data_IF_131970715764
#
_entry.id   IF_131970715764
#
_cell.length_a   1.000
_cell.length_b   1.000
_cell.length_c   1.000
_cell.angle_alpha   90.00
_cell.angle_beta   90.00
_cell.angle_gamma   90.00
#
_symmetry.space_group_name_H-M   'P 1'
#
loop_
_entity.id
_entity.type
_entity.pdbx_description
1 polymer ?
#
# COMPACT_ATOMS: atom_id res chain seq x y z
N UNK A 1 -12.98 -33.18 8.15
CA UNK A 1 -12.43 -32.40 9.07
C UNK A 1 -12.94 -32.25 10.05
N UNK A 2 -12.58 -32.23 11.39
CA UNK A 2 -13.14 -32.48 12.61
C UNK A 2 -13.13 -30.64 12.79
N UNK A 3 -14.21 -29.81 13.30
CA UNK A 3 -14.42 -29.13 14.16
C UNK A 3 -13.60 -28.95 15.29
N UNK A 4 -13.25 -28.21 15.92
CA UNK A 4 -12.27 -27.37 17.00
C UNK A 4 -13.12 -26.55 17.96
N UNK A 5 -13.16 -26.51 19.14
CA UNK A 5 -13.70 -25.05 19.89
C UNK A 5 -11.91 -24.72 20.46
N UNK A 6 -12.09 -23.91 21.18
CA UNK A 6 -11.09 -23.35 21.65
C UNK A 6 -9.86 -23.32 20.89
N UNK A 7 -9.44 -23.03 19.73
CA UNK A 7 -8.26 -23.36 19.27
C UNK A 7 -7.44 -22.30 19.23
N UNK A 8 -7.62 -21.08 19.92
CA UNK A 8 -6.92 -19.75 20.12
C UNK A 8 -6.62 -19.83 21.50
N UNK A 9 -6.76 -20.34 22.33
CA UNK A 9 -5.88 -21.03 23.19
C UNK A 9 -5.15 -22.21 23.75
N UNK A 10 -5.01 -22.70 22.49
CA UNK A 10 -3.57 -24.06 22.38
C UNK A 10 -2.92 -23.22 22.26
N UNK A 11 -1.59 -23.74 22.89
CA UNK A 11 -0.30 -23.75 22.09
C UNK A 11 -0.10 -24.01 20.87
N UNK A 12 1.02 -23.47 20.39
CA UNK A 12 1.69 -23.54 19.20
C UNK A 12 1.82 -25.34 19.04
N UNK A 13 2.30 -25.68 19.43
CA UNK A 13 2.30 -27.39 19.42
C UNK A 13 0.94 -27.84 19.05
N UNK A 14 0.47 -27.87 19.84
CA UNK A 14 -1.62 -28.50 19.61
C UNK A 14 -2.18 -27.91 18.88
N UNK A 15 -1.61 -26.93 18.12
CA UNK A 15 -2.29 -26.52 16.55
C UNK A 15 -2.01 -27.08 15.85
N UNK A 16 -0.47 -27.30 15.88
CA UNK A 16 0.11 -27.56 14.46
C UNK A 16 0.03 -29.53 14.93
N UNK A 17 -0.50 -30.25 16.13
CA UNK A 17 -0.97 -31.57 16.19
C UNK A 17 -2.37 -31.51 15.86
N UNK A 18 -3.17 -30.94 16.13
CA UNK A 18 -4.67 -30.66 15.53
C UNK A 18 -4.50 -30.93 14.38
N UNK A 19 -4.16 -29.72 13.66
CA UNK A 19 -4.01 -30.06 12.38
C UNK A 19 -3.43 -31.23 11.71
N UNK A 20 -2.38 -31.85 11.68
CA UNK A 20 -1.56 -32.81 11.30
C UNK A 20 -2.73 -34.09 11.44
N UNK A 21 -3.41 -33.97 12.53
CA UNK A 21 -4.49 -34.79 12.44
C UNK A 21 -5.79 -34.77 11.56
N UNK A 22 -5.93 -34.00 10.95
CA UNK A 22 -6.81 -33.64 10.35
C UNK A 22 -6.23 -34.59 9.07
N UNK A 23 -4.84 -34.62 8.91
CA UNK A 23 -4.54 -35.60 7.53
C UNK A 23 -3.27 -37.04 7.68
N UNK A 24 -4.43 -37.63 7.09
CA UNK A 24 -3.80 -39.59 7.42
C UNK A 24 -2.17 -39.60 7.16
N UNK A 25 -1.74 -39.60 5.98
CA UNK A 25 -0.74 -39.61 5.30
C UNK A 25 0.11 -39.08 5.15
N UNK A 26 -0.31 -38.05 5.47
CA UNK A 26 1.00 -36.56 4.93
C UNK A 26 1.75 -35.96 6.65
N UNK A 27 0.80 -36.52 7.62
CA UNK A 27 0.92 -35.81 8.89
C UNK A 27 2.54 -35.19 9.64
N UNK A 28 3.10 -36.19 9.48
CA UNK A 28 4.57 -36.12 9.75
C UNK A 28 5.09 -34.98 8.82
N UNK A 29 5.06 -35.24 7.35
CA UNK A 29 5.63 -34.40 6.75
C UNK A 29 5.55 -32.85 6.90
N UNK A 30 4.22 -32.73 6.98
CA UNK A 30 3.43 -31.97 7.30
C UNK A 30 4.00 -31.17 8.46
N UNK A 31 4.08 -31.37 9.94
CA UNK A 31 4.91 -31.26 10.70
C UNK A 31 6.26 -30.64 10.29
N UNK A 32 6.91 -31.64 9.84
CA UNK A 32 8.31 -31.55 9.56
C UNK A 32 8.44 -29.59 8.34
N UNK A 33 7.57 -29.57 7.88
CA UNK A 33 7.56 -28.71 6.49
C UNK A 33 6.96 -27.39 7.27
N UNK A 34 6.67 -27.92 8.43
CA UNK A 34 5.76 -26.17 9.01
C UNK A 34 6.84 -25.55 10.03
N UNK A 35 7.85 -26.83 10.11
CA UNK A 35 8.72 -26.27 11.59
C UNK A 35 10.32 -26.07 10.61
N UNK A 36 10.14 -26.27 9.41
CA UNK A 36 11.45 -25.95 8.33
C UNK A 36 11.53 -24.28 8.17
N UNK A 37 10.19 -23.91 8.33
CA UNK A 37 10.22 -22.20 8.39
C UNK A 37 10.55 -21.78 9.53
N UNK A 38 10.51 -21.98 10.67
CA UNK A 38 11.00 -21.13 11.72
C UNK A 38 11.98 -20.94 12.05
N UNK A 39 12.39 -19.68 12.80
CA UNK A 39 13.49 -18.78 12.83
C UNK A 39 14.67 -19.85 13.91
N UNK A 40 15.43 -20.28 13.64
CA UNK A 40 16.58 -20.70 14.75
C UNK A 40 16.76 -20.47 15.82
N UNK A 41 16.68 -18.70 16.02
CA UNK A 41 16.70 -18.46 17.24
C UNK A 41 14.85 -18.07 17.53
N UNK A 42 15.09 -18.95 18.63
CA UNK A 42 13.65 -18.70 19.44
C UNK A 42 12.75 -17.43 19.90
N UNK A 43 13.74 -16.47 20.53
CA UNK A 43 13.15 -15.22 20.94
C UNK A 43 13.02 -14.08 19.24
N UNK A 44 13.61 -14.24 18.30
CA UNK A 44 12.38 -13.56 16.86
C UNK A 44 11.69 -14.57 16.38
N UNK A 45 11.33 -15.98 16.90
CA UNK A 45 10.19 -16.83 16.52
C UNK A 45 8.96 -16.47 17.03
N UNK A 46 9.27 -16.19 18.83
CA UNK A 46 8.39 -15.44 19.75
C UNK A 46 7.81 -14.30 19.01
N UNK A 47 8.52 -13.08 18.34
CA UNK A 47 8.72 -12.58 18.18
C UNK A 47 7.64 -12.91 16.77
N UNK A 48 7.60 -12.87 15.79
CA UNK A 48 7.17 -13.35 14.72
C UNK A 48 5.77 -14.40 15.25
N UNK A 49 5.74 -14.74 16.25
CA UNK A 49 4.22 -15.65 16.76
C UNK A 49 3.11 -14.25 17.40
N UNK A 50 3.94 -13.32 17.44
CA UNK A 50 2.69 -12.32 18.78
C UNK A 50 2.63 -11.47 17.44
N UNK A 51 3.09 -11.22 16.17
CA UNK A 51 2.25 -10.20 14.89
C UNK A 51 1.10 -10.67 14.85
N UNK A 52 0.62 -11.91 14.76
CA UNK A 52 -0.83 -12.18 14.44
C UNK A 52 -0.98 -13.86 15.39
N UNK A 53 -2.43 -13.44 15.32
CA UNK A 53 -2.79 -15.08 16.13
C UNK A 53 -2.60 -15.68 15.74
N UNK A 54 -3.21 -17.53 15.88
CA UNK A 54 -2.81 -18.63 15.37
C UNK A 54 -1.37 -19.02 14.61
N UNK A 55 -0.76 -18.17 15.16
CA UNK A 55 0.37 -18.39 13.49
C UNK A 55 0.76 -19.82 14.22
N UNK A 56 1.29 -20.71 12.84
CA UNK A 56 1.95 -21.78 12.92
C UNK A 56 3.51 -21.70 12.89
N UNK A 57 3.55 -20.99 11.79
CA UNK A 57 5.17 -21.07 11.09
C UNK A 57 5.18 -19.36 9.64
N UNK A 58 6.41 -18.84 9.80
CA UNK A 58 6.93 -17.65 8.83
C UNK A 58 6.22 -18.28 7.79
N UNK A 59 5.29 -17.13 7.02
CA UNK A 59 5.56 -17.21 5.59
C UNK A 59 6.50 -15.88 5.15
N UNK A 60 7.43 -16.43 4.49
CA UNK A 60 8.47 -15.55 3.85
C UNK A 60 8.27 -14.84 2.60
N UNK A 61 8.61 -13.63 2.35
CA UNK A 61 8.48 -13.00 0.84
C UNK A 61 10.15 -12.90 0.75
N UNK A 62 10.50 -12.95 -0.58
CA UNK A 62 11.70 -12.07 -0.85
C UNK A 62 12.03 -10.51 -0.36
N UNK A 63 12.97 -10.18 0.23
CA UNK A 63 13.65 -9.12 0.11
C UNK A 63 14.49 -8.34 -0.65
N UNK A 64 13.90 -7.23 -1.55
CA UNK A 64 14.98 -6.82 -2.54
C UNK A 64 15.30 -5.49 -1.98
N UNK A 65 16.19 -4.93 -3.05
CA UNK A 65 16.77 -3.33 -2.84
C UNK A 65 16.81 -2.77 -4.50
N UNK A 66 15.90 -1.65 -4.76
CA UNK A 66 15.73 -1.02 -6.17
C UNK A 66 16.37 0.15 -5.61
N UNK A 67 17.95 0.57 -6.10
CA UNK A 67 18.85 1.96 -6.11
C UNK A 67 18.56 2.83 -7.41
N UNK A 68 19.23 3.67 -7.07
CA UNK A 68 19.36 4.91 -8.61
C UNK A 68 17.79 5.74 -8.25
N UNK A 69 17.50 5.52 -7.20
CA UNK A 69 16.66 6.79 -7.33
C UNK A 69 16.59 8.10 -6.49
N UNK A 70 17.33 8.71 -7.50
CA UNK A 70 17.42 10.16 -8.03
C UNK A 70 15.97 11.22 -7.42
N UNK A 71 15.79 11.18 -5.90
CA UNK A 71 14.36 12.13 -5.38
C UNK A 71 14.88 13.26 -4.72
N UNK A 72 13.98 14.63 -5.02
CA UNK A 72 14.44 16.07 -4.76
C UNK A 72 15.95 16.45 -4.65
N UNK A 73 16.91 15.60 -5.69
CA UNK A 73 18.14 15.82 -5.46
C UNK A 73 18.71 14.70 -4.72
N UNK A 74 18.00 13.77 -4.16
CA UNK A 74 18.48 12.78 -3.08
C UNK A 74 18.73 11.90 -3.47
N UNK A 75 19.51 11.16 -3.50
CA UNK A 75 19.78 9.23 -3.79
C UNK A 75 19.32 8.34 -2.76
N UNK A 76 18.57 7.19 -3.05
CA UNK A 76 18.06 6.55 -2.59
C UNK A 76 18.13 4.98 -2.84
N UNK A 77 18.77 4.14 -2.06
CA UNK A 77 18.42 2.96 -2.30
C UNK A 77 17.15 2.19 -1.75
N UNK A 78 15.59 2.14 -2.19
CA UNK A 78 14.91 1.58 -2.10
C UNK A 78 14.23 0.20 -1.67
N UNK A 79 14.14 -0.26 0.18
CA UNK A 79 13.89 -1.37 0.01
C UNK A 79 12.74 -1.81 0.01
N UNK A 80 12.19 -3.39 -0.74
CA UNK A 80 10.99 -3.49 -1.09
C UNK A 80 10.68 -5.06 -1.29
N UNK A 81 9.45 -5.32 -0.62
CA UNK A 81 8.98 -7.02 -0.38
C UNK A 81 7.84 -7.14 -1.53
N UNK A 82 8.08 -8.27 -2.24
CA UNK A 82 7.04 -8.81 -2.63
C UNK A 82 7.30 -10.09 -3.70
N UNK A 83 6.47 -10.89 -3.57
CA UNK A 83 6.58 -12.17 -4.37
C UNK A 83 6.58 -11.99 -5.72
N UNK A 84 6.16 -11.50 -6.46
CA UNK A 84 6.57 -11.24 -7.80
C UNK A 84 7.54 -10.89 -8.65
N UNK A 85 8.26 -11.38 -9.35
CA UNK A 85 9.08 -11.58 -10.15
C UNK A 85 9.16 -9.99 -10.90
N UNK A 86 10.32 -9.43 -11.19
CA UNK A 86 10.19 -8.89 -12.62
C UNK A 86 9.81 -6.96 -11.47
N UNK A 87 9.24 -6.91 -10.43
CA UNK A 87 8.94 -5.67 -9.88
C UNK A 87 10.33 -5.27 -9.55
N UNK A 88 11.14 -5.60 -8.31
CA UNK A 88 12.04 -5.03 -7.74
C UNK A 88 12.68 -4.13 -9.30
N UNK A 89 13.25 -5.40 -10.50
CA UNK A 89 13.96 -4.98 -11.58
C UNK A 89 13.42 -3.45 -12.43
N UNK A 90 12.10 -3.48 -12.77
CA UNK A 90 11.08 -2.52 -12.98
C UNK A 90 11.21 -1.16 -12.64
N UNK A 91 11.17 -1.24 -10.92
CA UNK A 91 11.55 0.25 -10.06
C UNK A 91 13.07 0.34 -10.68
N UNK A 92 14.04 -0.57 -10.25
CA UNK A 92 15.72 -0.29 -10.46
C UNK A 92 16.05 0.09 -11.71
N UNK A 93 15.32 -0.10 -12.81
CA UNK A 93 14.99 0.42 -14.60
C UNK A 93 15.13 1.51 -14.50
N UNK A 94 13.22 2.13 -13.75
CA UNK A 94 13.06 3.28 -14.20
C UNK A 94 13.56 4.33 -13.21
N UNK A 95 14.12 3.81 -12.30
CA UNK A 95 14.87 4.54 -11.16
C UNK A 95 16.45 5.08 -12.62
N UNK A 96 16.83 4.13 -12.90
CA UNK A 96 18.50 4.48 -13.80
C UNK A 96 17.85 5.46 -14.51
N UNK A 97 16.55 4.82 -15.67
CA UNK A 97 16.09 5.95 -16.70
C UNK A 97 15.73 7.23 -16.56
N UNK A 98 15.43 7.55 -15.08
CA UNK A 98 15.24 8.79 -14.53
C UNK A 98 16.14 9.63 -14.03
N UNK A 99 17.51 8.73 -13.63
CA UNK A 99 18.66 9.59 -13.02
C UNK A 99 19.00 10.37 -13.62
N UNK A 100 19.63 10.35 -15.11
CA UNK A 100 20.47 10.72 -15.79
C UNK A 100 18.89 12.40 -16.42
N UNK A 101 18.24 11.82 -16.19
CA UNK A 101 16.92 13.16 -16.72
C UNK A 101 16.56 14.00 -16.03
N UNK A 102 16.68 13.79 -14.54
CA UNK A 102 16.63 14.92 -13.26
C UNK A 102 16.03 14.71 -12.13
N UNK A 103 15.74 13.21 -11.84
CA UNK A 103 15.15 12.52 -11.25
C UNK A 103 13.85 12.48 -11.49
N UNK A 104 12.84 12.21 -9.85
CA UNK A 104 11.64 12.16 -9.53
C UNK A 104 11.71 13.87 -8.80
N UNK A 105 10.67 14.48 -8.64
CA UNK A 105 10.39 15.81 -7.75
C UNK A 105 9.17 15.13 -7.28
N UNK A 106 8.98 14.91 -5.87
CA UNK A 106 7.87 14.30 -5.14
C UNK A 106 7.83 15.59 -3.72
N UNK A 107 6.26 16.06 -4.06
CA UNK A 107 5.58 16.98 -3.11
C UNK A 107 4.54 16.66 -2.40
N UNK A 108 4.55 16.18 -1.05
CA UNK A 108 3.62 16.06 -0.27
C UNK A 108 2.44 17.54 -0.31
N UNK A 109 1.80 16.63 -0.56
CA UNK A 109 -0.17 18.04 -0.62
C UNK A 109 -0.50 18.70 1.02
N UNK A 110 -0.70 17.62 1.57
CA UNK A 110 -1.20 17.21 2.51
C UNK A 110 -1.25 15.79 3.10
N UNK A 111 -1.06 15.98 4.67
CA UNK A 111 -0.91 14.76 5.50
C UNK A 111 -2.44 14.41 6.68
N UNK A 112 -3.41 15.32 6.22
CA UNK A 112 -4.25 15.33 7.36
C UNK A 112 -5.26 13.56 6.80
N UNK A 113 -5.56 13.32 8.13
CA UNK A 113 -6.40 12.05 7.95
C UNK A 113 -7.57 12.26 8.76
N UNK A 114 -8.33 11.11 8.73
CA UNK A 114 -9.58 11.35 8.96
C UNK A 114 -10.30 10.21 9.52
N UNK A 115 -11.52 10.97 10.68
CA UNK A 115 -11.87 9.90 11.42
C UNK A 115 -13.79 10.44 11.52
N UNK A 116 -14.53 9.53 11.99
CA UNK A 116 -15.57 9.79 11.92
C UNK A 116 -16.28 9.30 13.46
N UNK A 117 -17.03 9.69 14.47
CA UNK A 117 -18.54 9.23 15.21
C UNK A 117 -19.53 9.35 14.14
N UNK A 118 -20.31 8.10 14.46
CA UNK A 118 -21.26 7.63 13.27
C UNK A 118 -22.81 7.37 14.55
N UNK A 119 -23.29 8.42 14.03
CA UNK A 119 -24.47 8.20 15.53
C UNK A 119 -26.14 8.59 14.93
N UNK A 120 -27.21 8.12 15.40
CA UNK A 120 -28.42 8.03 15.06
C UNK A 120 -28.68 9.31 16.63
N UNK A 121 -29.71 10.52 16.22
CA UNK A 121 -30.55 11.42 16.98
C UNK A 121 -31.73 11.88 16.23
N UNK A 122 -32.31 11.68 17.17
CA UNK A 122 -34.20 12.07 16.12
C UNK A 122 -34.41 13.74 17.20
N UNK A 123 -34.58 14.23 16.50
CA UNK A 123 -34.76 15.97 17.06
C UNK A 123 -35.00 17.20 15.92
N UNK A 124 -34.92 18.05 16.07
CA UNK A 124 -34.67 19.44 15.09
C UNK A 124 -33.56 19.56 14.79
N UNK A 125 -33.19 19.59 13.43
CA UNK A 125 -31.88 19.73 12.92
C UNK A 125 -31.17 20.80 13.21
N UNK A 126 -31.93 21.75 13.62
CA UNK A 126 -31.45 23.34 13.80
C UNK A 126 -30.81 23.53 14.99
N UNK A 127 -31.49 22.40 16.15
CA UNK A 127 -30.96 22.65 17.57
C UNK A 127 -29.82 21.91 17.55
N UNK A 128 -29.38 20.83 17.02
CA UNK A 128 -28.13 20.04 17.32
C UNK A 128 -26.94 20.54 16.74
N UNK A 129 -27.64 21.12 15.58
CA UNK A 129 -26.16 21.93 14.24
C UNK A 129 -25.79 23.03 15.22
N UNK A 130 -27.18 24.33 16.10
CA UNK A 130 -26.73 25.33 17.20
C UNK A 130 -26.00 24.89 17.99
N UNK A 131 -26.38 23.71 18.87
CA UNK A 131 -25.85 23.75 19.89
C UNK A 131 -24.64 23.06 19.54
N UNK A 132 -23.97 22.08 18.48
CA UNK A 132 -22.69 21.61 18.09
C UNK A 132 -21.50 22.46 17.69
N UNK A 133 -22.10 23.32 17.13
CA UNK A 133 -21.12 24.95 17.02
C UNK A 133 -20.93 25.85 17.84
N UNK A 134 -21.75 25.73 19.27
CA UNK A 134 -21.76 26.20 20.24
C UNK A 134 -20.64 25.48 21.38
N UNK A 135 -20.61 24.08 20.92
CA UNK A 135 -19.79 23.56 22.01
C UNK A 135 -18.82 22.75 21.63
N UNK A 136 -18.36 23.31 19.77
CA UNK A 136 -17.14 22.51 19.37
C UNK A 136 -15.55 22.77 19.73
N UNK A 137 -15.46 24.10 20.91
CA UNK A 137 -14.25 24.18 21.17
C UNK A 137 -14.40 23.41 23.13
N UNK A 138 -15.66 22.49 23.25
CA UNK A 138 -15.46 22.13 24.34
C UNK A 138 -15.14 20.61 24.41
N UNK A 139 -15.62 20.29 22.67
CA UNK A 139 -15.12 18.53 22.44
C UNK A 139 -13.41 18.67 22.30
N UNK A 140 -13.03 19.88 21.53
CA UNK A 140 -12.06 19.96 21.23
C UNK A 140 -10.47 19.99 22.90
N UNK A 141 -11.42 20.75 23.72
CA UNK A 141 -10.83 20.69 25.10
C UNK A 141 -10.68 19.64 25.92
N UNK A 142 -12.13 18.66 25.80
CA UNK A 142 -12.21 17.61 26.60
C UNK A 142 -11.28 16.34 25.91
N UNK A 143 -10.80 16.56 24.96
CA UNK A 143 -9.86 15.08 24.51
C UNK A 143 -7.96 15.80 24.50
N UNK A 144 -8.18 16.84 25.22
CA UNK A 144 -6.89 17.86 25.26
C UNK A 144 -5.38 16.68 25.92
N UNK A 145 -6.24 16.10 26.97
CA UNK A 145 -4.80 15.36 27.37
C UNK A 145 -4.58 14.22 26.33
N UNK A 146 -5.20 13.46 25.20
CA UNK A 146 -4.93 12.54 24.44
C UNK A 146 -4.48 12.97 23.06
N UNK A 147 -4.50 14.53 22.66
CA UNK A 147 -3.44 15.29 21.90
C UNK A 147 -2.23 15.81 22.05
N UNK A 148 -1.95 16.15 23.58
CA UNK A 148 -1.11 17.41 23.94
C UNK A 148 0.30 16.73 23.48
N UNK A 149 0.59 15.22 23.60
CA UNK A 149 1.83 14.72 22.81
C UNK A 149 2.01 14.84 21.42
N UNK A 150 0.74 14.66 20.53
CA UNK A 150 0.80 14.91 19.21
C UNK A 150 0.84 16.73 19.20
N UNK A 151 0.54 17.32 19.42
CA UNK A 151 0.57 18.59 19.49
C UNK A 151 2.03 19.64 19.60
N UNK A 152 2.68 18.97 20.83
CA UNK A 152 3.99 19.41 21.09
C UNK A 152 5.09 18.54 19.94
N UNK A 153 4.33 17.75 18.99
CA UNK A 153 5.20 17.22 17.58
C UNK A 153 4.84 18.41 16.48
N UNK A 154 3.70 18.92 16.40
CA UNK A 154 3.09 19.42 15.62
C UNK A 154 1.95 19.42 14.78
N UNK A 155 1.73 18.13 15.11
CA UNK A 155 0.17 17.69 15.37
C UNK A 155 -0.90 17.70 16.13
N UNK A 156 -1.86 17.38 15.54
CA UNK A 156 -2.86 17.22 16.76
C UNK A 156 -4.43 17.77 15.64
N UNK A 157 -5.42 17.98 16.50
CA UNK A 157 -6.89 18.12 15.61
C UNK A 157 -6.83 19.26 14.52
N UNK A 158 -6.99 19.45 13.51
CA UNK A 158 -7.12 20.22 12.44
C UNK A 158 -8.64 20.82 12.48
N UNK A 159 -9.60 19.58 12.20
CA UNK A 159 -11.01 20.10 12.50
C UNK A 159 -12.05 19.09 12.98
N UNK A 160 -12.89 19.83 13.55
CA UNK A 160 -13.77 18.94 13.58
C UNK A 160 -14.83 19.38 13.08
N UNK A 161 -16.21 18.67 12.38
CA UNK A 161 -17.50 19.46 11.44
C UNK A 161 -18.82 18.05 11.81
N UNK A 162 -19.73 18.50 11.93
CA UNK A 162 -21.37 17.84 11.98
C UNK A 162 -21.67 18.07 10.76
N UNK A 163 -21.61 16.52 10.48
CA UNK A 163 -22.59 16.10 8.85
C UNK A 163 -24.14 15.74 9.56
N UNK A 164 -25.04 16.19 8.33
CA UNK A 164 -26.31 15.62 8.22
C UNK A 164 -26.21 14.49 7.30
N UNK A 165 -27.01 13.43 7.81
CA UNK A 165 -27.32 12.22 6.19
C UNK A 165 -28.61 11.89 6.76
N UNK A 166 -29.62 12.68 7.17
CA UNK A 166 -30.55 12.60 7.58
C UNK A 166 -31.36 11.88 5.53
N UNK A 167 -31.26 12.75 4.53
CA UNK A 167 -31.26 12.47 3.48
C UNK A 167 -30.79 11.09 3.07
N UNK A 168 -30.26 10.00 3.90
CA UNK A 168 -29.32 8.65 3.02
C UNK A 168 -29.66 7.59 4.05
N UNK A 169 -30.27 8.08 5.48
CA UNK A 169 -30.37 7.25 6.74
C UNK A 169 -31.00 7.92 7.52
N UNK A 170 -32.28 7.65 7.54
CA UNK A 170 -32.89 8.10 8.84
C UNK A 170 -32.36 8.29 10.26
N UNK A 171 -32.14 9.88 10.47
CA UNK A 171 -31.83 10.03 12.03
C UNK A 171 -30.07 9.64 12.11
N UNK A 172 -29.55 10.08 10.49
CA UNK A 172 -28.23 9.66 10.99
C UNK A 172 -27.37 10.72 10.78
N UNK A 173 -26.94 11.07 11.50
CA UNK A 173 -25.41 11.69 11.70
C UNK A 173 -23.93 11.65 11.91
N UNK A 174 -22.80 12.21 11.24
CA UNK A 174 -21.36 12.34 11.83
C UNK A 174 -20.81 13.09 12.16
N UNK A 175 -19.90 12.92 13.29
CA UNK A 175 -18.92 14.12 13.73
C UNK A 175 -17.09 13.51 12.84
N UNK A 176 -17.23 14.53 12.33
CA UNK A 176 -16.08 14.66 10.95
C UNK A 176 -14.23 14.94 12.06
N UNK A 177 -13.79 14.28 12.46
CA UNK A 177 -12.52 15.07 12.51
C UNK A 177 -11.41 14.76 11.31
N UNK A 178 -10.87 15.94 11.38
CA UNK A 178 -9.19 16.01 10.58
C UNK A 178 -8.16 15.97 11.65
N UNK A 179 -7.58 15.39 11.09
CA UNK A 179 -6.33 15.03 12.39
C UNK A 179 -5.06 15.25 11.42
N UNK A 180 -3.80 15.83 12.02
CA UNK A 180 -2.22 15.91 11.82
C UNK A 180 -1.72 14.44 13.10
N UNK A 181 -1.16 13.44 12.21
CA UNK A 181 -0.74 12.58 13.32
C UNK A 181 0.99 12.68 12.92
N UNK A 182 1.90 13.40 11.88
CA UNK A 182 2.88 13.87 12.07
C UNK A 182 3.48 12.49 11.27
N UNK A 183 4.46 11.25 12.12
CA UNK A 183 5.25 10.57 11.31
C UNK A 183 4.36 9.02 11.55
N UNK A 184 3.41 9.50 12.82
CA UNK A 184 2.66 8.20 12.74
C UNK A 184 1.38 8.36 11.63
N UNK A 185 1.31 6.47 11.22
CA UNK A 185 0.04 6.45 10.72
C UNK A 185 -1.58 6.82 11.08
N UNK A 186 -1.51 7.16 12.80
CA UNK A 186 -2.47 7.46 13.49
C UNK A 186 -3.62 6.83 14.04
N UNK A 187 -3.94 5.21 13.67
CA UNK A 187 -5.27 4.97 13.86
C UNK A 187 -5.79 5.19 15.02
N UNK A 188 -4.81 4.83 16.47
CA UNK A 188 -5.23 4.30 17.41
C UNK A 188 -5.38 5.70 18.25
N UNK A 189 -4.56 7.14 18.12
CA UNK A 189 -4.61 8.13 18.17
C UNK A 189 -6.03 8.68 17.90
N UNK A 190 -6.40 8.54 16.33
CA UNK A 190 -7.32 8.97 15.97
C UNK A 190 -8.87 7.81 16.73
N UNK A 191 -8.90 7.00 16.98
CA UNK A 191 -9.85 6.06 17.45
C UNK A 191 -10.20 6.83 18.71
N UNK A 192 -8.79 6.77 19.54
CA UNK A 192 -8.94 7.15 21.36
C UNK A 192 -9.49 8.42 21.01
N UNK A 193 -9.57 9.53 20.50
CA UNK A 193 -10.22 11.25 20.56
C UNK A 193 -11.06 10.50 20.09
N UNK A 194 -12.29 10.09 19.42
CA UNK A 194 -13.84 9.98 18.64
C UNK A 194 -14.26 8.82 19.45
N UNK A 195 -13.53 8.19 20.01
CA UNK A 195 -14.23 7.06 21.34
C UNK A 195 -14.78 8.43 22.55
N UNK A 196 -13.54 9.21 23.18
CA UNK A 196 -14.12 10.56 23.94
C UNK A 196 -14.91 11.19 23.68
N UNK A 197 -14.65 11.65 22.60
CA UNK A 197 -15.16 12.94 22.06
C UNK A 197 -17.24 12.12 21.87
N UNK A 198 -17.13 10.60 21.40
CA UNK A 198 -18.78 10.11 21.33
C UNK A 198 -19.38 9.85 22.85
N UNK A 199 -18.43 10.05 24.09
CA UNK A 199 -18.67 10.06 25.66
C UNK A 199 -19.27 11.54 25.58
N UNK A 200 -18.39 12.40 25.03
CA UNK A 200 -18.59 14.44 25.29
C UNK A 200 -20.02 14.74 24.92
N UNK A 201 -20.06 14.01 23.94
CA UNK A 201 -21.70 14.23 22.72
C UNK A 201 -22.60 13.77 23.54
N UNK A 202 -22.34 12.70 24.12
CA UNK A 202 -23.88 12.11 24.88
C UNK A 202 -24.05 12.70 26.25
N UNK A 203 -22.93 12.86 27.25
CA UNK A 203 -23.32 13.95 28.36
C UNK A 203 -23.63 15.58 28.29
N UNK A 204 -22.81 15.97 26.62
CA UNK A 204 -23.22 17.26 26.94
C UNK A 204 -24.89 17.23 26.29
N UNK A 205 -24.89 16.70 25.73
CA UNK A 205 -27.03 16.80 24.99
C UNK A 205 -28.00 16.11 25.85
N UNK A 206 -27.29 15.30 27.07
CA UNK A 206 -27.99 14.65 28.40
C UNK A 206 -28.19 15.70 29.09
N UNK A 207 -27.13 17.00 29.57
CA UNK A 207 -27.43 17.89 30.22
C UNK A 207 -28.25 19.41 29.59
N UNK A 208 -28.06 19.64 28.20
CA UNK A 208 -28.53 20.96 27.81
C UNK A 208 -29.46 20.74 27.75
N UNK A 209 -30.49 22.13 28.19
CA UNK A 209 -31.91 22.44 28.44
C UNK A 209 -32.59 22.38 27.21
N UNK A 210 -31.84 22.85 26.07
CA UNK A 210 -32.73 23.11 24.45
C UNK A 210 -33.27 21.66 23.99
N UNK A 211 -33.03 20.40 24.52
CA UNK A 211 -33.22 19.28 24.38
C UNK A 211 -34.66 18.82 25.14
N UNK A 212 -35.42 18.09 24.44
CA UNK A 212 -36.58 17.12 25.50
C UNK A 212 -36.26 15.91 25.60
N UNK A 213 -36.63 15.44 26.18
CA UNK A 213 -36.62 14.50 26.93
C UNK A 213 -36.28 12.99 25.93
N UNK A 214 -37.14 13.27 24.99
CA UNK A 214 -36.83 12.32 23.64
C UNK A 214 -35.40 12.74 23.01
N UNK A 215 -35.07 13.85 22.32
CA UNK A 215 -33.81 14.61 21.71
C UNK A 215 -32.38 14.32 22.61
N UNK A 216 -32.54 14.10 23.96
CA UNK A 216 -31.08 13.87 24.85
C UNK A 216 -30.76 12.00 24.42
N UNK A 217 -31.47 11.73 24.15
CA UNK A 217 -31.08 9.94 23.66
C UNK A 217 -30.07 10.13 22.51
N UNK A 218 -28.51 9.89 22.75
CA UNK A 218 -27.96 10.20 21.64
C UNK A 218 -27.48 8.69 21.29
N UNK A 219 -27.72 7.86 20.22
CA UNK A 219 -27.41 6.39 20.23
C UNK A 219 -26.10 6.68 19.23
N UNK A 220 -24.81 6.34 19.75
CA UNK A 220 -23.57 6.03 19.06
C UNK A 220 -23.71 4.76 18.30
N UNK A 221 -23.28 4.56 16.97
CA UNK A 221 -23.29 3.34 16.40
C UNK A 221 -21.86 3.03 16.71
N UNK A 222 -21.45 3.72 16.17
CA UNK A 222 -19.30 3.72 15.90
C UNK A 222 -18.47 4.71 15.98
N UNK A 223 -17.08 4.53 16.25
CA UNK A 223 -16.34 5.27 16.16
C UNK A 223 -15.02 4.86 15.63
N UNK A 224 -14.75 5.24 14.43
CA UNK A 224 -13.37 4.63 13.62
C UNK A 224 -12.94 5.97 12.46
N UNK A 225 -11.77 5.63 12.37
CA UNK A 225 -10.75 6.30 11.58
C UNK A 225 -11.36 6.14 10.11
N UNK A 226 -11.32 6.23 9.30
CA UNK A 226 -11.03 6.06 7.67
C UNK A 226 -10.05 5.78 7.11
N UNK A 227 -10.06 4.88 6.69
CA UNK A 227 -8.77 4.56 5.84
C UNK A 227 -8.69 5.37 3.75
N UNK A 228 -10.11 5.66 4.03
CA UNK A 228 -9.95 6.66 3.05
C UNK A 228 -10.25 8.54 3.04
N UNK A 229 -8.65 8.61 2.77
CA UNK A 229 -7.58 10.00 3.55
C UNK A 229 -7.72 10.49 2.07
N UNK A 230 -8.54 11.27 1.67
CA UNK A 230 -8.46 12.35 0.46
C UNK A 230 -7.16 13.27 0.58
N UNK A 231 -7.35 13.84 1.31
CA UNK A 231 -6.25 14.90 1.42
C UNK A 231 -4.88 14.43 2.28
N UNK A 232 -4.52 13.23 2.57
CA UNK A 232 -3.22 12.66 2.85
C UNK A 232 -2.39 12.69 1.66
N UNK A 233 -2.30 13.51 0.86
CA UNK A 233 -1.69 13.13 -0.69
C UNK A 233 -0.36 13.58 -1.11
N UNK A 234 0.10 12.68 -1.58
CA UNK A 234 1.84 13.17 -2.12
C UNK A 234 1.33 13.19 -3.77
N UNK A 235 2.00 14.21 -4.55
CA UNK A 235 2.63 14.09 -5.85
C UNK A 235 3.69 13.34 -6.22
N UNK A 236 4.07 12.89 -7.31
CA UNK A 236 5.44 12.67 -7.72
C UNK A 236 5.52 13.13 -9.38
N UNK A 237 5.98 13.22 -10.00
CA UNK A 237 6.56 13.94 -11.47
C UNK A 237 8.00 13.48 -11.68
N UNK A 238 7.96 13.32 -13.11
CA UNK A 238 9.12 13.26 -14.21
C UNK A 238 9.15 14.05 -14.86
N UNK A 239 10.49 15.00 -15.55
CA UNK A 239 10.02 15.76 -16.81
C UNK A 239 11.33 15.95 -17.48
N UNK A 240 11.32 15.99 -18.77
CA UNK A 240 12.56 16.26 -19.60
C UNK A 240 11.93 16.57 -20.76
N UNK A 241 12.91 17.37 -21.68
CA UNK A 241 12.64 17.34 -23.43
C UNK A 241 12.53 16.02 -23.81
N UNK A 242 11.52 16.20 -24.98
CA UNK A 242 11.11 14.61 -25.54
C UNK A 242 12.30 14.00 -25.61
N UNK A 243 13.57 14.76 -26.63
CA UNK A 243 14.97 14.45 -27.30
C UNK A 243 15.61 13.66 -26.21
N UNK A 244 15.59 14.05 -25.49
CA UNK A 244 16.40 13.39 -23.75
C UNK A 244 15.71 12.23 -23.58
N UNK A 245 14.62 11.47 -24.16
CA UNK A 245 14.09 10.39 -23.97
C UNK A 245 15.08 9.49 -24.42
N UNK A 246 15.73 9.94 -25.37
CA UNK A 246 16.52 8.93 -26.66
C UNK A 246 15.57 7.56 -27.02
N UNK A 247 16.08 6.90 -27.70
CA UNK A 247 16.00 5.32 -28.50
C UNK A 247 15.05 4.97 -27.78
N UNK A 248 13.75 4.78 -27.12
CA UNK A 248 13.28 3.33 -26.66
C UNK A 248 12.86 2.42 -26.90
N UNK A 249 13.37 1.23 -26.68
CA UNK A 249 12.58 -0.13 -26.76
C UNK A 249 12.62 0.03 -28.96
N UNK A 250 13.42 0.51 -29.90
CA UNK A 250 13.86 0.97 -31.09
C UNK A 250 12.54 1.79 -31.70
N UNK A 251 12.36 2.47 -31.08
CA UNK A 251 11.21 3.90 -31.18
C UNK A 251 12.48 5.13 -30.91
N UNK A 252 12.08 6.17 -31.62
CA UNK A 252 12.38 7.18 -31.63
C UNK A 252 11.69 8.02 -30.80
N UNK A 253 12.22 9.41 -30.18
CA UNK A 253 12.06 9.70 -28.90
C UNK A 253 10.39 10.62 -28.72
N UNK A 254 10.30 11.09 -29.97
CA UNK A 254 8.50 11.98 -30.29
C UNK A 254 7.48 10.48 -30.49
N UNK A 255 7.90 9.55 -31.18
CA UNK A 255 6.73 8.38 -31.56
C UNK A 255 7.21 7.66 -30.05
N UNK A 256 7.67 7.34 -29.32
CA UNK A 256 7.65 7.13 -28.02
C UNK A 256 6.79 7.61 -26.89
N UNK A 257 6.59 8.81 -26.87
CA UNK A 257 6.37 9.81 -26.06
C UNK A 257 4.65 10.06 -26.20
N UNK A 258 4.75 10.23 -27.72
CA UNK A 258 3.10 10.08 -28.34
C UNK A 258 2.37 8.72 -27.74
N UNK A 259 2.88 7.55 -28.44
CA UNK A 259 2.45 6.17 -27.94
C UNK A 259 2.36 6.36 -26.21
N UNK A 260 3.30 6.22 -25.46
CA UNK A 260 3.19 6.26 -23.95
C UNK A 260 2.58 7.40 -23.14
N UNK A 261 1.62 8.65 -24.25
CA UNK A 261 0.78 9.16 -23.50
C UNK A 261 -0.34 8.94 -24.21
N UNK A 262 -0.58 8.44 -25.24
CA UNK A 262 -2.09 7.60 -25.73
C UNK A 262 -1.98 6.27 -24.99
N UNK A 263 -1.32 5.56 -24.38
CA UNK A 263 -1.60 4.60 -23.66
C UNK A 263 -2.35 4.84 -22.06
N UNK A 264 -1.20 6.29 -21.34
CA UNK A 264 -2.03 6.89 -20.27
C UNK A 264 -3.44 7.45 -20.67
N UNK A 265 -3.64 7.94 -21.11
CA UNK A 265 -4.56 8.28 -21.68
C UNK A 265 -5.81 7.46 -21.60
N UNK A 266 -5.92 6.39 -22.40
CA UNK A 266 -6.51 4.98 -22.29
C UNK A 266 -6.85 4.71 -21.25
N UNK A 267 -6.17 4.49 -20.09
CA UNK A 267 -6.10 4.13 -18.79
C UNK A 267 -7.10 5.48 -17.73
N UNK A 268 -7.44 6.31 -18.31
CA UNK A 268 -8.15 7.56 -18.03
C UNK A 268 -9.72 7.47 -18.47
N UNK A 269 -9.83 6.52 -19.38
CA UNK A 269 -11.13 6.53 -19.80
C UNK A 269 -11.46 4.99 -19.96
N UNK A 270 -10.95 3.85 -20.11
CA UNK A 270 -11.20 2.78 -20.02
C UNK A 270 -10.90 2.41 -18.30
N UNK A 271 -11.93 1.90 -17.96
CA UNK A 271 -12.13 1.33 -16.74
C UNK A 271 -11.34 0.23 -16.38
N UNK A 272 -11.50 -0.84 -17.40
CA UNK A 272 -10.52 -2.44 -17.69
C UNK A 272 -9.27 -2.17 -17.67
N UNK A 273 -8.77 -0.77 -18.60
CA UNK A 273 -7.34 -0.34 -18.73
C UNK A 273 -6.82 0.19 -17.23
N UNK A 274 -7.74 1.14 -17.29
CA UNK A 274 -7.20 1.92 -15.52
C UNK A 274 -6.92 1.04 -14.50
N UNK A 275 -7.69 -0.29 -14.26
CA UNK A 275 -7.40 -1.20 -12.95
C UNK A 275 -6.46 -1.87 -13.26
N UNK A 276 -5.93 -2.41 -14.45
CA UNK A 276 -4.78 -3.18 -14.28
C UNK A 276 -3.39 -1.99 -14.27
N UNK A 277 -3.69 -0.86 -15.20
CA UNK A 277 -2.62 0.50 -15.29
C UNK A 277 -2.52 0.55 -13.53
N UNK A 278 -3.32 0.85 -12.68
CA UNK A 278 -3.20 1.23 -11.35
C UNK A 278 -2.66 0.61 -10.37
N UNK A 279 -2.93 -1.22 -10.67
CA UNK A 279 -2.43 -2.40 -9.94
C UNK A 279 -0.49 -2.01 -10.49
N UNK A 280 -0.75 -1.93 -11.67
CA UNK A 280 0.73 -1.89 -12.25
C UNK A 280 1.78 -0.57 -11.27
N UNK A 281 1.24 0.44 -10.73
CA UNK A 281 1.42 1.12 -9.41
C UNK A 281 2.10 0.31 -8.51
N UNK A 282 0.61 -0.03 -7.78
CA UNK A 282 0.70 -0.68 -6.30
C UNK A 282 1.71 -1.74 -6.37
N UNK A 283 2.21 -2.36 -7.27
CA UNK A 283 2.93 -3.14 -7.16
C UNK A 283 4.40 -2.67 -6.46
N UNK A 284 4.86 -1.27 -7.32
CA UNK A 284 5.68 -0.36 -6.63
C UNK A 284 5.81 0.10 -5.24
N UNK A 285 4.70 0.53 -4.71
CA UNK A 285 4.78 1.16 -3.42
C UNK A 285 4.07 -0.59 -2.76
N UNK A 286 2.89 -0.96 -2.84
CA UNK A 286 3.16 -2.18 -1.90
C UNK A 286 4.68 -2.83 -1.22
N UNK A 287 5.50 -3.16 -2.14
CA UNK A 287 6.63 -3.85 -2.07
C UNK A 287 7.19 -2.86 -0.63
N UNK A 288 7.44 -1.76 -1.01
CA UNK A 288 7.80 -0.47 -0.24
C UNK A 288 6.94 -0.01 1.10
N UNK A 289 5.31 -0.21 1.08
CA UNK A 289 4.61 -0.54 2.23
C UNK A 289 5.16 -1.18 3.15
N UNK A 290 4.96 -2.96 2.55
CA UNK A 290 5.40 -4.25 3.33
C UNK A 290 6.74 -3.99 3.57
N UNK A 291 7.53 -3.55 2.66
CA UNK A 291 9.35 -3.55 3.73
C UNK A 291 9.39 -2.92 4.84
N UNK A 292 8.47 -1.48 4.61
CA UNK A 292 8.34 -0.30 5.81
C UNK A 292 7.93 -1.27 7.26
N UNK A 293 6.93 -2.06 6.95
CA UNK A 293 6.30 -2.40 7.99
C UNK A 293 4.71 -1.52 7.98
N UNK A 294 4.18 -0.93 6.88
CA UNK A 294 2.98 -0.13 6.83
C UNK A 294 2.06 -1.11 6.47
N UNK A 295 0.60 -1.09 6.34
CA UNK A 295 -0.57 -1.16 5.95
C UNK A 295 -0.97 -1.12 4.59
N UNK A 296 -0.30 -2.22 3.65
CA UNK A 296 -0.73 -1.97 2.45
C UNK A 296 -1.78 -1.95 1.96
N UNK A 297 -3.04 -2.57 2.88
CA UNK A 297 -4.19 -2.57 2.51
C UNK A 297 -5.15 -1.12 2.85
N UNK A 298 -4.65 -0.85 3.53
CA UNK A 298 -5.44 0.44 4.02
C UNK A 298 -4.89 1.26 2.80
N UNK A 299 -3.63 1.48 2.25
CA UNK A 299 -2.75 2.39 1.43
C UNK A 299 -3.80 1.69 -0.16
N UNK A 300 -3.85 0.73 -0.12
CA UNK A 300 -4.77 -0.20 -1.72
C UNK A 300 -6.37 0.42 -1.79
N UNK A 301 -6.50 0.38 -0.46
CA UNK A 301 -8.40 0.81 -0.50
C UNK A 301 -8.04 2.42 -0.63
N UNK A 302 -7.46 3.01 -0.08
CA UNK A 302 -7.51 4.50 -0.41
C UNK A 302 -6.99 5.29 -1.99
N UNK A 303 -6.36 4.31 -1.95
CA UNK A 303 -5.81 4.89 -4.08
C UNK A 303 -6.93 4.45 -4.55
N UNK A 304 -7.28 3.18 -4.18
CA UNK A 304 -8.60 2.67 -5.55
C UNK A 304 -9.88 3.85 -4.75
N UNK A 305 -10.40 3.95 -4.15
CA UNK A 305 -11.55 4.98 -3.77
C UNK A 305 -11.08 6.26 -4.15
N UNK A 306 -9.64 6.67 -4.42
CA UNK A 306 -9.19 7.86 -4.76
C UNK A 306 -9.33 8.46 -6.44
N UNK A 307 -8.66 7.02 -6.92
CA UNK A 307 -8.99 6.88 -8.49
C UNK A 307 -10.07 6.66 -9.09
N UNK A 308 -11.26 6.75 -7.81
CA UNK A 308 -12.86 6.95 -8.30
C UNK A 308 -13.31 8.12 -7.89
N UNK A 309 -12.75 8.59 -7.40
CA UNK A 309 -13.21 9.95 -6.45
C UNK A 309 -14.47 11.02 -7.37
N UNK A 310 -14.35 10.64 -9.02
CA UNK A 310 -14.91 11.68 -9.65
C UNK A 310 -16.10 10.93 -10.28
N UNK A 311 -16.49 10.04 -9.53
CA UNK A 311 -17.83 8.98 -10.32
C UNK A 311 -17.35 7.85 -11.12
N UNK A 312 -15.64 7.42 -11.37
CA UNK A 312 -15.66 6.69 -12.77
C UNK A 312 -13.84 6.04 -12.08
N UNK A 313 -13.81 5.50 -12.12
CA UNK A 313 -12.67 5.20 -12.00
C UNK A 313 -11.50 5.38 -13.00
N UNK A 314 -10.55 5.39 -13.03
CA UNK A 314 -9.36 6.20 -13.64
C UNK A 314 -7.78 6.08 -12.92
N UNK A 315 -7.20 6.17 -14.25
CA UNK A 315 -5.67 5.95 -13.77
C UNK A 315 -5.00 7.28 -12.76
N UNK A 316 -4.34 6.52 -11.94
CA UNK A 316 -4.33 7.66 -10.88
C UNK A 316 -2.86 8.79 -11.58
N UNK A 317 -2.10 8.18 -12.52
CA UNK A 317 -0.96 8.72 -12.95
C UNK A 317 -1.45 9.65 -14.25
N UNK A 318 -0.48 10.62 -14.64
CA UNK A 318 -1.18 11.76 -16.19
C UNK A 318 -0.33 11.40 -16.79
N UNK A 319 -0.51 12.31 -18.00
CA UNK A 319 0.88 12.31 -18.86
C UNK A 319 0.37 13.80 -19.19
N UNK A 320 1.24 14.68 -19.74
CA UNK A 320 1.17 16.22 -20.73
C UNK A 320 2.51 16.11 -21.40
N UNK A 321 2.04 16.27 -22.88
CA UNK A 321 3.04 16.70 -23.77
C UNK A 321 3.21 18.01 -24.22
N UNK A 322 3.85 18.38 -24.77
CA UNK A 322 4.02 20.02 -24.85
C UNK A 322 4.98 19.55 -26.29
N UNK A 323 4.93 20.68 -27.51
CA UNK A 323 5.91 20.57 -28.37
C UNK A 323 7.63 20.45 -27.84
N UNK A 324 8.04 20.29 -26.89
CA UNK A 324 9.64 19.93 -26.88
C UNK A 324 9.59 19.32 -24.88
N UNK A 325 8.40 19.03 -24.27
CA UNK A 325 8.50 18.95 -23.18
C UNK A 325 7.53 17.26 -22.85
N UNK A 326 8.28 16.24 -22.44
CA UNK A 326 7.33 14.69 -21.80
C UNK A 326 7.32 15.49 -20.31
N UNK A 327 6.07 15.28 -19.68
CA UNK A 327 5.52 15.34 -17.99
C UNK A 327 5.16 14.08 -17.96
N UNK A 328 5.39 13.27 -16.81
CA UNK A 328 4.48 12.54 -16.44
C UNK A 328 4.38 12.34 -14.87
N UNK A 329 3.07 12.33 -14.26
CA UNK A 329 2.56 12.78 -12.90
C UNK A 329 2.07 11.33 -12.43
N UNK A 330 2.40 11.38 -10.60
CA UNK A 330 1.28 10.32 -10.13
C UNK A 330 0.58 11.35 -8.62
N UNK A 331 -0.37 11.45 -8.73
CA UNK A 331 -1.21 11.96 -7.67
C UNK A 331 -1.99 10.67 -7.39
N UNK A 332 -1.36 10.85 -5.70
CA UNK A 332 -2.17 9.24 -4.64
C UNK A 332 -2.01 9.64 -3.07
N UNK A 333 -3.10 9.48 -2.28
CA UNK A 333 -3.17 9.29 -0.74
C UNK A 333 -2.35 7.79 -0.54
N UNK A 334 -1.50 8.21 0.60
CA UNK A 334 -0.25 7.30 1.22
C UNK A 334 -0.56 8.00 2.88
N UNK A 335 -1.35 7.49 3.55
CA UNK A 335 -1.32 7.59 5.02
C UNK A 335 -0.68 6.39 5.70
N UNK A 336 0.57 6.36 5.63
CA UNK A 336 2.07 6.12 5.99
C UNK A 336 2.73 6.63 7.06
N UNK A 337 3.43 5.85 8.30
CA UNK A 337 4.03 6.08 9.33
C UNK A 337 5.60 5.49 9.14
N UNK A 338 6.75 5.93 10.27
CA UNK A 338 7.84 5.90 10.67
C UNK A 338 7.66 5.53 11.46
N UNK A 339 7.24 5.73 12.53
CA UNK A 339 6.59 5.40 14.17
C UNK A 339 5.71 3.93 14.43
N UNK A 340 5.56 3.63 15.88
CA UNK A 340 4.84 2.79 16.32
C UNK A 340 4.51 1.88 15.26
N UNK A 341 3.71 0.85 15.79
CA UNK A 341 3.06 -0.79 15.33
C UNK A 341 4.09 -1.39 14.73
N UNK A 342 4.15 -2.19 13.47
CA UNK A 342 4.92 -3.30 12.47
C UNK A 342 6.27 -2.54 12.41
N UNK A 343 6.11 -1.41 12.28
CA UNK A 343 7.75 -0.19 11.51
C UNK A 343 7.93 -0.43 12.70
N UNK A 344 8.13 -0.67 14.13
CA UNK A 344 8.98 -0.07 15.26
C UNK A 344 9.04 -1.94 15.66
N UNK A 345 8.41 -2.94 15.46
CA UNK A 345 8.53 -4.39 15.84
C UNK A 345 9.12 -5.23 15.43
N UNK A 346 8.45 -5.41 13.72
CA UNK A 346 9.92 -6.20 12.86
C UNK A 346 11.27 -5.57 12.45
N UNK A 347 12.29 -6.73 12.70
CA UNK A 347 13.27 -5.89 12.81
C UNK A 347 13.91 -5.82 11.07
N UNK A 348 13.54 -6.27 10.06
CA UNK A 348 14.02 -5.68 8.71
C UNK A 348 12.47 -4.34 8.36
N UNK A 349 11.91 -4.36 8.90
CA UNK A 349 11.26 -2.94 8.60
C UNK A 349 11.92 -1.76 9.26
N UNK A 350 12.40 -2.26 10.47
CA UNK A 350 13.90 -0.78 10.80
C UNK A 350 14.39 -0.77 10.16
N UNK A 351 15.40 -2.41 9.84
CA UNK A 351 16.17 -2.32 9.01
C UNK A 351 16.20 -1.15 7.22
N UNK A 352 14.66 -1.43 6.76
CA UNK A 352 14.63 -0.57 5.74
C UNK A 352 14.65 0.80 6.07
N UNK A 353 13.73 1.05 7.16
CA UNK A 353 14.00 2.85 7.75
C UNK A 353 15.13 2.84 7.50
N UNK A 354 16.06 2.12 8.30
CA UNK A 354 17.79 2.99 8.30
C UNK A 354 18.66 2.67 7.03
N UNK A 355 18.63 1.89 5.95
CA UNK A 355 18.69 2.05 4.56
C UNK A 355 18.10 3.39 4.00
N UNK A 356 16.59 3.71 4.11
CA UNK A 356 16.23 4.88 3.66
C UNK A 356 16.43 6.04 4.69
N UNK A 357 17.45 5.96 5.46
CA UNK A 357 18.32 6.96 6.41
C UNK A 357 17.20 7.51 7.40
N UNK A 358 16.46 7.02 7.79
CA UNK A 358 15.02 7.24 8.69
C UNK A 358 14.12 8.31 8.43
N UNK A 359 13.73 8.28 7.08
CA UNK A 359 12.85 9.18 6.56
C UNK A 359 11.97 9.75 8.00
N UNK A 360 11.00 10.52 7.60
CA UNK A 360 9.79 11.41 7.88
C UNK A 360 8.66 10.32 7.42
N UNK A 361 8.08 10.49 7.66
CA UNK A 361 6.50 9.92 7.06
C UNK A 361 6.32 10.47 5.98
N UNK A 362 6.80 11.90 5.66
CA UNK A 362 6.22 12.77 4.61
C UNK A 362 7.51 12.45 3.48
N UNK A 363 8.41 12.20 3.86
CA UNK A 363 10.03 11.45 3.06
C UNK A 363 9.30 10.74 2.61
N UNK A 364 9.29 9.23 3.44
CA UNK A 364 8.44 7.94 3.00
C UNK A 364 7.13 8.05 1.76
N UNK A 365 6.17 8.89 2.29
CA UNK A 365 5.36 9.33 1.23
C UNK A 365 5.82 9.34 -0.46
N UNK A 366 7.25 10.38 -0.25
CA UNK A 366 7.77 11.01 -1.70
C UNK A 366 8.59 9.27 -2.17
N UNK A 367 9.12 8.63 -1.39
CA UNK A 367 9.66 7.90 -1.73
C UNK A 367 8.97 6.66 -2.46
N UNK A 368 7.59 6.38 -1.88
CA UNK A 368 6.46 5.43 -2.47
C UNK A 368 5.72 5.87 -3.12
N UNK A 369 5.86 7.21 -3.63
CA UNK A 369 5.18 7.65 -5.04
C UNK A 369 6.19 7.76 -6.12
N UNK A 370 7.51 7.98 -5.66
CA UNK A 370 8.34 7.85 -6.76
C UNK A 370 8.60 6.06 -7.49
N UNK A 371 8.65 5.50 -6.33
CA UNK A 371 8.41 3.52 -7.08
C UNK A 371 7.50 3.48 -7.65
N UNK A 372 6.45 4.01 -7.42
CA UNK A 372 4.96 3.82 -7.58
C UNK A 372 5.26 4.14 -9.44
N UNK A 373 5.09 5.82 -9.68
CA UNK A 373 5.67 6.33 -10.54
C UNK A 373 6.82 5.56 -11.88
N UNK A 374 7.90 5.04 -10.93
CA UNK A 374 8.93 4.20 -11.84
C UNK A 374 8.21 3.00 -12.08
N UNK A 375 7.87 2.29 -11.25
CA UNK A 375 6.82 0.98 -11.53
C UNK A 375 5.89 1.54 -12.80
N UNK A 376 5.05 2.34 -13.04
CA UNK A 376 4.25 2.68 -13.91
C UNK A 376 5.07 2.85 -15.22
N UNK A 377 5.93 3.58 -15.21
CA UNK A 377 7.03 4.25 -16.06
C UNK A 377 7.51 3.00 -17.04
N UNK A 378 8.01 1.98 -16.12
CA UNK A 378 8.21 0.70 -16.61
C UNK A 378 7.51 -0.34 -17.37
N UNK A 379 6.39 -0.37 -16.64
CA UNK A 379 5.28 -1.53 -17.48
C UNK A 379 4.47 -0.78 -18.24
N UNK A 380 4.29 0.80 -18.39
CA UNK A 380 3.49 1.66 -19.53
C UNK A 380 4.83 1.50 -20.90
N UNK A 381 6.31 1.82 -20.36
CA UNK A 381 7.25 1.40 -21.61
C UNK A 381 7.33 0.36 -22.02
N UNK A 382 7.36 -0.96 -21.47
CA UNK A 382 7.39 -2.38 -22.10
C UNK A 382 5.64 -2.19 -22.74
N UNK A 383 4.77 -1.95 -22.43
CA UNK A 383 3.57 -2.43 -23.37
C UNK A 383 3.63 -1.12 -24.78
N UNK A 384 4.04 -0.38 -24.53
CA UNK A 384 4.29 0.45 -25.90
C UNK A 384 5.57 -0.19 -26.97
N UNK A 385 6.28 -0.32 -26.76
CA UNK A 385 7.61 -1.09 -27.24
C UNK A 385 7.44 -2.57 -27.61
N UNK A 386 8.38 -3.36 -27.03
CA UNK A 386 8.68 -4.83 -26.94
C UNK A 386 7.04 -5.65 -26.51
N UNK A 387 6.47 -5.39 -25.42
CA UNK A 387 5.47 -6.19 -25.17
C UNK A 387 5.88 -6.89 -23.68
N UNK A 388 4.82 -6.94 -23.02
CA UNK A 388 4.92 -7.28 -21.32
C UNK A 388 5.65 -8.84 -21.62
N UNK A 389 4.86 -9.52 -22.63
CA UNK A 389 5.38 -11.26 -22.58
C UNK A 389 7.12 -11.22 -22.35
N UNK A 390 7.38 -10.52 -23.52
CA UNK A 390 9.24 -10.09 -23.96
C UNK A 390 9.73 -10.36 -22.82
N UNK A 391 9.52 -9.30 -22.02
CA UNK A 391 10.04 -9.12 -20.48
C UNK A 391 10.47 -10.14 -19.09
N UNK A 392 9.04 -10.91 -19.21
CA UNK A 392 8.58 -11.50 -18.44
C UNK A 392 9.25 -13.02 -18.82
N UNK A 393 9.27 -13.89 -20.18
CA UNK A 393 9.75 -14.79 -20.49
C UNK A 393 11.30 -15.63 -20.35
N UNK A 394 12.16 -13.88 -19.73
CA UNK A 394 13.45 -15.03 -19.32
C UNK A 394 13.15 -14.91 -18.16
N UNK A 395 12.41 -14.68 -17.20
CA UNK A 395 12.24 -15.01 -15.46
C UNK A 395 11.25 -16.40 -15.66
N UNK A 396 10.20 -16.01 -16.70
CA UNK A 396 9.82 -17.53 -16.12
C UNK A 396 10.24 -18.61 -16.83
N UNK A 397 11.13 -18.44 -18.05
CA UNK A 397 12.33 -19.47 -18.22
C UNK A 397 12.83 -19.97 -17.25
N UNK A 398 13.30 -19.46 -16.60
CA UNK A 398 14.22 -19.70 -15.14
C UNK A 398 13.68 -20.73 -14.11
N UNK A 399 12.41 -19.91 -14.08
CA UNK A 399 11.48 -20.42 -13.01
C UNK A 399 10.66 -21.88 -13.38
N UNK A 400 10.33 -21.84 -14.91
CA UNK A 400 9.99 -23.27 -15.12
C UNK A 400 11.32 -24.19 -14.81
N UNK A 401 12.67 -23.66 -15.48
CA UNK A 401 14.33 -24.45 -15.58
C UNK A 401 14.28 -25.00 -13.93
N UNK A 402 13.86 -24.58 -12.97
CA UNK A 402 13.91 -24.32 -11.80
C UNK A 402 13.19 -25.36 -10.77
N UNK A 403 11.91 -25.35 -11.21
CA UNK A 403 10.69 -26.00 -11.12
C UNK A 403 10.84 -27.74 -11.79
N UNK A 404 11.80 -27.83 -12.54
CA UNK A 404 12.35 -29.26 -13.62
C UNK A 404 13.39 -29.49 -12.98
N UNK A 405 14.13 -28.61 -11.74
CA UNK A 405 15.42 -29.28 -11.50
C UNK A 405 16.47 -28.95 -12.23
N UNK A 406 16.67 -28.28 -13.38
CA UNK A 406 17.67 -28.18 -14.37
C UNK A 406 19.12 -27.41 -13.97
N UNK A 407 20.14 -28.29 -13.81
CA UNK A 407 21.33 -27.73 -13.46
C UNK A 407 22.01 -26.32 -13.81
N UNK A 408 23.05 -25.55 -13.49
CA UNK A 408 22.96 -24.62 -13.42
C UNK A 408 23.60 -24.30 -15.39
N UNK A 409 24.28 -25.23 -15.87
CA UNK A 409 25.28 -25.69 -16.92
C UNK A 409 23.42 -25.83 -18.17
N UNK A 410 22.51 -26.38 -17.94
CA UNK A 410 21.33 -26.43 -18.37
C UNK A 410 20.34 -25.43 -18.32
N UNK A 411 20.41 -24.43 -17.50
CA UNK A 411 20.01 -23.23 -17.69
C UNK A 411 20.55 -21.81 -18.20
N UNK A 412 21.79 -22.00 -18.36
CA UNK A 412 22.48 -21.56 -19.50
C UNK A 412 22.27 -22.02 -20.86
N UNK A 413 22.26 -22.48 -21.35
CA UNK A 413 21.87 -23.50 -22.38
C UNK A 413 20.60 -23.09 -22.89
N UNK A 414 19.67 -23.22 -21.91
CA UNK A 414 17.96 -23.04 -22.08
C UNK A 414 17.82 -21.42 -22.57
N UNK A 415 19.21 -20.25 -21.53
CA UNK A 415 18.12 -18.86 -21.75
C UNK A 415 19.02 -19.27 -23.52
N UNK A 416 20.11 -19.55 -24.01
CA UNK A 416 20.06 -19.19 -25.37
C UNK A 416 19.12 -20.01 -26.07
N UNK A 417 18.73 -21.03 -26.03
CA UNK A 417 17.95 -21.67 -26.56
C UNK A 417 16.50 -21.43 -26.98
N UNK A 418 16.11 -20.35 -25.54
CA UNK A 418 14.81 -20.24 -25.86
C UNK A 418 14.94 -18.66 -26.14
N UNK A 419 16.12 -17.91 -26.48
CA UNK A 419 16.37 -16.44 -26.65
C UNK A 419 15.40 -15.98 -27.39
N UNK A 420 14.40 -16.79 -28.73
CA UNK A 420 13.98 -16.10 -30.22
C UNK A 420 12.34 -17.08 -29.96
N UNK A 421 12.52 -18.19 -29.14
CA UNK A 421 11.49 -19.04 -29.24
C UNK A 421 10.36 -19.17 -28.15
N UNK A 422 9.11 -19.46 -27.87
CA UNK A 422 8.08 -19.22 -27.21
C UNK A 422 8.58 -20.12 -26.07
N UNK A 423 8.48 -19.56 -24.78
CA UNK A 423 8.51 -20.52 -23.82
C UNK A 423 7.38 -20.73 -23.01
N UNK A 424 6.82 -22.37 -22.88
CA UNK A 424 6.18 -22.98 -22.24
C UNK A 424 6.72 -24.36 -21.16
N UNK A 425 6.16 -24.60 -20.74
CA UNK A 425 6.32 -25.51 -19.10
C UNK A 425 6.61 -26.97 -20.04
N UNK A 426 5.69 -27.33 -21.06
CA UNK A 426 5.84 -28.19 -21.61
C UNK A 426 7.47 -28.19 -23.12
N UNK A 427 7.65 -27.00 -23.40
CA UNK A 427 8.65 -26.87 -24.35
C UNK A 427 9.85 -26.66 -23.76
N UNK A 428 9.95 -26.53 -22.55
CA UNK A 428 11.21 -26.40 -21.97
C UNK A 428 11.55 -27.83 -20.88
N UNK A 429 10.40 -28.40 -20.67
CA UNK A 429 10.46 -29.96 -19.89
C UNK A 429 11.05 -30.82 -21.43
N UNK A 430 10.60 -30.60 -22.47
CA UNK A 430 10.82 -30.85 -23.73
C UNK A 430 12.29 -31.11 -24.16
N UNK A 431 12.87 -29.63 -23.93
CA UNK A 431 14.00 -29.46 -24.22
C UNK A 431 15.42 -30.06 -22.70
N UNK A 432 14.92 -29.93 -21.63
CA UNK A 432 15.44 -30.45 -20.74
C UNK A 432 16.02 -32.20 -20.93
N UNK A 433 14.83 -32.67 -21.17
CA UNK A 433 14.87 -34.19 -21.87
C UNK A 433 15.78 -34.58 -22.85
N UNK A 434 15.66 -33.11 -23.73
CA UNK A 434 16.56 -33.90 -25.05
C UNK A 434 18.28 -33.68 -24.72
N UNK A 435 18.50 -32.79 -23.81
CA UNK A 435 20.05 -32.37 -23.48
C UNK A 435 20.23 -33.94 -21.99
N UNK A 436 19.67 -34.38 -21.58
CA UNK A 436 19.46 -35.78 -20.58
C UNK A 436 19.65 -37.32 -21.57
N UNK A 437 19.09 -37.02 -22.38
CA UNK A 437 19.65 -37.97 -24.35
C UNK A 437 20.47 -38.06 -24.81
N UNK A 438 21.15 -37.16 -24.78
CA UNK A 438 22.32 -36.35 -25.33
C UNK A 438 23.66 -36.88 -24.78
N UNK A 439 23.73 -37.45 -23.25
CA UNK A 439 24.44 -38.10 -22.96
C UNK A 439 24.79 -39.39 -22.71
#
# INVERSE_FOLDING_TARGET
VKTVSGFSKMTKEQKINWLSSQFSDEASHLVEELKNFWHHNEEWQKRFDEFSENTLTNYNLPFGIAPNFLINNQIYSVPMVIEESSVVAAASLGAKFWLERGGFHAQVISTKKVGQVHFKWQGEKSKLTQFFNESKQDFIHAVSSLTHNMEQRGGGIVSLELFDYNDKIENYWQLKLEAETCDAMGANFINSILEEMSQVLKQKVATDSRFSASEKDVHIIMCILSNYTPDCVVECSVECPIENLGVVGGLPARLFAEKFATAVQIAQVDVSRAVTHNKGIMNGIDAVVIATGNDFRAIEASAHAFAARDGQYRSLSSVKLTDDTFHFSLRIPLAVGTTGGLTSLHPIAKTSLAILKQPSASDLMKIMASVGLAQNFGAVKSLVTTGIQKGHMKLHLLNIMNQLGATPEQRELGKEYFSDKVVSFTAVRNFLNSLNHSQ
#
